data_IF_055768057233
#
_entry.id   IF_055768057233
#
_cell.length_a   1.000
_cell.length_b   1.000
_cell.length_c   1.000
_cell.angle_alpha   90.00
_cell.angle_beta   90.00
_cell.angle_gamma   90.00
#
_symmetry.space_group_name_H-M   'P 1'
#
loop_
_entity.id
_entity.type
_entity.pdbx_description
1 polymer ?
#
# COMPACT_ATOMS: atom_id res chain seq x y z
N UNK A 1 -9.39 -11.79 -11.92
CA UNK A 1 -9.52 -12.57 -10.70
C UNK A 1 -9.36 -11.69 -9.46
N UNK A 2 -10.24 -11.89 -8.48
CA UNK A 2 -10.19 -11.11 -7.25
C UNK A 2 -10.22 -9.61 -7.55
N UNK A 3 -11.04 -9.23 -8.52
CA UNK A 3 -11.17 -7.83 -8.91
C UNK A 3 -12.56 -7.30 -8.59
N UNK A 4 -13.22 -7.90 -7.60
CA UNK A 4 -14.56 -7.49 -7.20
C UNK A 4 -14.53 -6.09 -6.59
N UNK A 5 -13.43 -5.75 -5.93
CA UNK A 5 -13.28 -4.45 -5.31
C UNK A 5 -13.54 -3.33 -6.31
N UNK A 6 -13.16 -3.56 -7.56
CA UNK A 6 -13.35 -2.56 -8.61
C UNK A 6 -14.81 -2.16 -8.72
N UNK A 7 -15.70 -3.14 -8.69
CA UNK A 7 -17.13 -2.88 -8.77
C UNK A 7 -17.67 -2.38 -7.43
N UNK A 8 -17.05 -2.82 -6.34
CA UNK A 8 -17.46 -2.41 -5.01
C UNK A 8 -17.46 -0.89 -4.86
N UNK A 9 -16.38 -0.27 -5.32
CA UNK A 9 -16.25 1.19 -5.24
C UNK A 9 -17.33 1.87 -6.08
N UNK A 10 -17.52 1.39 -7.31
CA UNK A 10 -18.52 1.95 -8.20
C UNK A 10 -19.88 2.04 -7.51
N UNK A 11 -20.26 0.98 -6.83
CA UNK A 11 -21.54 0.94 -6.13
C UNK A 11 -21.69 2.12 -5.18
N UNK A 12 -20.59 2.50 -4.54
CA UNK A 12 -20.59 3.62 -3.61
C UNK A 12 -20.70 4.95 -4.36
N UNK A 13 -20.05 5.02 -5.52
CA UNK A 13 -20.06 6.23 -6.34
C UNK A 13 -21.49 6.60 -6.72
N UNK A 14 -22.33 5.60 -6.88
CA UNK A 14 -23.74 5.83 -7.25
C UNK A 14 -24.42 6.74 -6.24
N UNK A 15 -23.89 6.77 -5.02
CA UNK A 15 -24.45 7.61 -3.96
C UNK A 15 -23.92 9.04 -4.06
N UNK A 16 -24.79 10.01 -3.82
CA UNK A 16 -24.42 11.41 -3.88
C UNK A 16 -23.69 11.84 -2.60
N UNK A 17 -22.63 12.62 -2.77
CA UNK A 17 -21.87 13.09 -1.62
C UNK A 17 -20.90 12.03 -1.11
N UNK A 18 -20.88 10.87 -1.75
CA UNK A 18 -20.00 9.78 -1.37
C UNK A 18 -18.94 9.53 -2.43
N UNK A 19 -17.96 10.43 -2.51
CA UNK A 19 -16.88 10.30 -3.49
C UNK A 19 -16.09 9.02 -3.25
N UNK A 20 -16.12 8.13 -4.25
CA UNK A 20 -15.41 6.85 -4.15
C UNK A 20 -13.90 7.08 -4.23
N UNK A 21 -13.49 8.22 -4.77
CA UNK A 21 -12.08 8.54 -4.90
C UNK A 21 -11.37 8.44 -3.55
N UNK A 22 -12.07 8.85 -2.49
CA UNK A 22 -11.51 8.80 -1.14
C UNK A 22 -11.55 7.37 -0.58
N UNK A 23 -12.50 6.59 -1.08
CA UNK A 23 -12.65 5.21 -0.63
C UNK A 23 -11.43 4.37 -0.97
N UNK A 24 -10.91 4.57 -2.17
CA UNK A 24 -9.73 3.84 -2.63
C UNK A 24 -8.58 3.97 -1.64
N UNK A 25 -8.49 5.13 -1.00
CA UNK A 25 -7.44 5.40 -0.02
C UNK A 25 -7.63 4.54 1.22
N UNK A 26 -8.88 4.20 1.52
CA UNK A 26 -9.19 3.37 2.68
C UNK A 26 -8.61 1.98 2.54
N UNK A 27 -8.80 1.38 1.36
CA UNK A 27 -8.28 0.04 1.10
C UNK A 27 -6.78 -0.02 1.30
N UNK A 28 -6.05 0.88 0.65
CA UNK A 28 -4.60 0.92 0.76
C UNK A 28 -4.17 1.02 2.22
N UNK A 29 -4.69 2.04 2.91
CA UNK A 29 -4.36 2.25 4.31
C UNK A 29 -4.60 0.98 5.13
N UNK A 30 -5.56 0.18 4.70
CA UNK A 30 -5.88 -1.07 5.39
C UNK A 30 -4.81 -2.13 5.12
N UNK A 31 -4.56 -2.40 3.86
CA UNK A 31 -3.57 -3.39 3.47
C UNK A 31 -2.22 -3.09 4.10
N UNK A 32 -1.76 -1.85 3.92
CA UNK A 32 -0.47 -1.43 4.48
C UNK A 32 -0.46 -1.57 6.00
N UNK A 33 -1.57 -1.23 6.63
CA UNK A 33 -1.69 -1.31 8.08
C UNK A 33 -1.66 -2.77 8.55
N UNK A 34 -2.33 -3.63 7.79
CA UNK A 34 -2.38 -5.06 8.12
C UNK A 34 -0.98 -5.66 8.10
N UNK A 35 -0.21 -5.32 7.09
CA UNK A 35 1.15 -5.85 6.95
C UNK A 35 2.11 -5.12 7.89
N UNK A 36 1.75 -3.90 8.26
CA UNK A 36 2.58 -3.10 9.17
C UNK A 36 2.68 -3.76 10.54
N UNK A 37 1.61 -4.42 10.95
CA UNK A 37 1.58 -5.10 12.25
C UNK A 37 2.72 -6.12 12.35
N UNK A 38 3.19 -6.58 11.20
CA UNK A 38 4.26 -7.56 11.16
C UNK A 38 5.59 -6.93 11.59
N UNK A 39 5.85 -5.73 11.07
CA UNK A 39 7.08 -5.02 11.39
C UNK A 39 6.85 -3.51 11.43
N UNK A 40 6.09 -3.07 12.42
CA UNK A 40 5.78 -1.64 12.56
C UNK A 40 6.98 -0.88 13.13
N UNK A 41 7.51 -1.37 14.24
CA UNK A 41 8.66 -0.73 14.88
C UNK A 41 9.96 -1.30 14.35
N UNK A 42 9.86 -2.09 13.28
CA UNK A 42 11.04 -2.70 12.67
C UNK A 42 11.43 -1.96 11.39
N UNK A 43 10.44 -1.51 10.65
CA UNK A 43 10.68 -0.80 9.40
C UNK A 43 9.38 -0.27 8.80
N UNK A 44 9.48 0.79 8.03
CA UNK A 44 8.30 1.39 7.39
C UNK A 44 7.95 0.65 6.11
N UNK A 45 6.93 1.15 5.40
CA UNK A 45 6.49 0.54 4.16
C UNK A 45 5.42 1.39 3.48
N UNK A 46 5.31 1.25 2.16
CA UNK A 46 4.33 2.00 1.40
C UNK A 46 3.65 1.11 0.35
N UNK A 47 2.36 0.87 0.54
CA UNK A 47 1.60 0.04 -0.38
C UNK A 47 0.94 0.88 -1.46
N UNK A 48 0.88 0.34 -2.68
CA UNK A 48 0.29 1.04 -3.80
C UNK A 48 -0.79 0.18 -4.46
N UNK A 49 -2.05 0.60 -4.32
CA UNK A 49 -3.17 -0.12 -4.90
C UNK A 49 -3.45 0.36 -6.32
N UNK A 50 -3.78 -0.58 -7.20
CA UNK A 50 -4.08 -0.25 -8.59
C UNK A 50 -5.51 -0.65 -8.95
N UNK A 51 -6.41 0.31 -8.93
CA UNK A 51 -7.81 0.06 -9.26
C UNK A 51 -7.98 -0.28 -10.74
N UNK A 52 -6.92 -0.05 -11.51
CA UNK A 52 -6.95 -0.33 -12.94
C UNK A 52 -7.01 -1.84 -13.20
N UNK A 53 -6.24 -2.60 -12.42
CA UNK A 53 -6.22 -4.05 -12.56
C UNK A 53 -6.50 -4.74 -11.24
N UNK A 54 -7.05 -3.98 -10.29
CA UNK A 54 -7.36 -4.54 -8.98
C UNK A 54 -6.19 -5.25 -8.36
N UNK A 55 -4.98 -4.84 -8.72
CA UNK A 55 -3.76 -5.44 -8.19
C UNK A 55 -3.21 -4.63 -7.03
N UNK A 56 -2.20 -5.16 -6.36
CA UNK A 56 -1.59 -4.49 -5.24
C UNK A 56 -0.10 -4.86 -5.10
N UNK A 57 0.70 -3.90 -4.66
CA UNK A 57 2.13 -4.12 -4.50
C UNK A 57 2.66 -3.38 -3.28
N UNK A 58 3.37 -4.10 -2.42
CA UNK A 58 3.94 -3.50 -1.21
C UNK A 58 5.44 -3.28 -1.36
N UNK A 59 5.87 -2.04 -1.18
CA UNK A 59 7.29 -1.69 -1.29
C UNK A 59 7.78 -1.01 -0.01
N UNK A 60 9.01 -1.34 0.38
CA UNK A 60 9.60 -0.76 1.57
C UNK A 60 10.48 0.45 1.23
N UNK A 61 10.31 1.53 1.99
CA UNK A 61 11.08 2.75 1.76
C UNK A 61 12.27 2.82 2.71
N UNK A 62 13.47 2.81 2.15
CA UNK A 62 14.70 2.88 2.95
C UNK A 62 15.41 4.20 2.72
N UNK A 63 16.11 4.67 3.74
CA UNK A 63 16.86 5.92 3.65
C UNK A 63 18.23 5.70 3.02
N UNK A 64 18.39 6.22 1.80
CA UNK A 64 19.66 6.08 1.09
C UNK A 64 20.75 6.94 1.72
N UNK A 65 21.78 6.28 2.26
CA UNK A 65 22.88 6.98 2.91
C UNK A 65 24.20 6.27 2.63
N UNK A 66 25.27 7.06 2.53
CA UNK A 66 26.61 6.51 2.27
C UNK A 66 26.94 5.41 3.29
N UNK A 67 26.45 5.58 4.51
CA UNK A 67 26.71 4.61 5.57
C UNK A 67 25.46 4.39 6.42
N UNK A 68 25.17 3.14 6.72
CA UNK A 68 24.00 2.80 7.53
C UNK A 68 23.98 3.60 8.83
N UNK A 69 22.93 4.40 9.01
CA UNK A 69 22.79 5.22 10.20
C UNK A 69 21.57 4.80 11.02
N UNK A 70 20.59 4.20 10.34
CA UNK A 70 19.37 3.75 11.00
C UNK A 70 19.28 2.23 10.97
N UNK A 71 19.65 1.60 12.07
CA UNK A 71 19.61 0.15 12.18
C UNK A 71 18.19 -0.37 11.92
N UNK A 72 17.21 0.48 12.13
CA UNK A 72 15.81 0.11 11.92
C UNK A 72 15.52 -0.08 10.43
N UNK A 73 16.03 0.84 9.61
CA UNK A 73 15.83 0.78 8.17
C UNK A 73 16.76 1.74 7.44
N UNK A 74 17.59 1.20 6.55
CA UNK A 74 18.52 2.00 5.79
C UNK A 74 19.05 1.24 4.58
N UNK A 75 19.53 1.97 3.58
CA UNK A 75 20.06 1.36 2.36
C UNK A 75 21.32 2.08 1.90
N UNK A 76 22.39 1.31 1.70
CA UNK A 76 23.66 1.88 1.25
C UNK A 76 23.54 2.43 -0.16
N UNK A 77 24.14 3.59 -0.38
CA UNK A 77 24.10 4.24 -1.70
C UNK A 77 24.53 3.26 -2.79
N UNK A 78 25.49 2.40 -2.47
CA UNK A 78 25.99 1.43 -3.44
C UNK A 78 24.97 0.32 -3.66
N UNK A 79 24.23 -0.02 -2.61
CA UNK A 79 23.20 -1.06 -2.69
C UNK A 79 22.09 -0.66 -3.65
N UNK A 80 21.60 0.57 -3.48
CA UNK A 80 20.52 1.08 -4.33
C UNK A 80 20.95 1.12 -5.80
N UNK A 81 22.24 1.31 -6.02
CA UNK A 81 22.77 1.37 -7.37
C UNK A 81 22.66 0.01 -8.07
N UNK A 82 22.64 -1.05 -7.28
CA UNK A 82 22.53 -2.39 -7.82
C UNK A 82 21.29 -2.57 -8.68
N UNK A 83 20.22 -1.87 -8.31
CA UNK A 83 18.96 -1.95 -9.05
C UNK A 83 18.66 -0.65 -9.77
N UNK A 84 19.21 0.44 -9.25
CA UNK A 84 19.00 1.76 -9.86
C UNK A 84 20.12 2.72 -9.46
N UNK A 85 21.11 2.86 -10.35
CA UNK A 85 22.26 3.73 -10.12
C UNK A 85 21.87 5.22 -10.18
N UNK A 86 20.63 5.49 -10.57
CA UNK A 86 20.15 6.85 -10.67
C UNK A 86 19.90 7.44 -9.28
N UNK A 87 19.77 6.57 -8.28
CA UNK A 87 19.53 7.00 -6.91
C UNK A 87 20.62 7.95 -6.44
N UNK A 88 20.49 8.45 -5.22
CA UNK A 88 21.46 9.37 -4.65
C UNK A 88 21.28 9.51 -3.15
N UNK A 89 22.37 9.73 -2.43
CA UNK A 89 22.33 9.88 -0.98
C UNK A 89 21.29 10.90 -0.56
N UNK A 90 20.32 10.47 0.24
CA UNK A 90 19.27 11.36 0.70
C UNK A 90 17.92 11.03 0.10
N UNK A 91 17.93 10.28 -1.00
CA UNK A 91 16.69 9.89 -1.67
C UNK A 91 16.07 8.67 -0.99
N UNK A 92 15.06 8.10 -1.63
CA UNK A 92 14.39 6.92 -1.11
C UNK A 92 14.24 5.84 -2.17
N UNK A 93 14.40 4.59 -1.76
CA UNK A 93 14.29 3.46 -2.68
C UNK A 93 13.16 2.53 -2.27
N UNK A 94 12.45 1.99 -3.25
CA UNK A 94 11.34 1.08 -2.98
C UNK A 94 11.65 -0.31 -3.53
N UNK A 95 11.45 -1.32 -2.68
CA UNK A 95 11.71 -2.71 -3.07
C UNK A 95 10.54 -3.61 -2.70
N UNK A 96 10.19 -4.52 -3.59
CA UNK A 96 9.09 -5.45 -3.36
C UNK A 96 9.26 -6.17 -2.02
N UNK A 97 8.27 -6.02 -1.14
CA UNK A 97 8.31 -6.66 0.17
C UNK A 97 6.99 -7.33 0.49
N UNK A 98 6.09 -7.39 -0.50
CA UNK A 98 4.79 -8.01 -0.32
C UNK A 98 4.90 -9.53 -0.26
N UNK A 99 4.09 -10.15 0.60
CA UNK A 99 4.08 -11.61 0.76
C UNK A 99 3.50 -12.33 -0.45
N UNK A 100 3.83 -13.61 -0.59
CA UNK A 100 3.35 -14.41 -1.71
C UNK A 100 1.89 -14.79 -1.51
N UNK A 101 1.35 -14.45 -0.35
CA UNK A 101 -0.05 -14.75 -0.06
C UNK A 101 -0.90 -13.48 -0.05
N UNK A 102 -0.28 -12.37 -0.43
CA UNK A 102 -0.97 -11.09 -0.48
C UNK A 102 -2.04 -11.08 -1.57
N UNK A 103 -1.90 -11.98 -2.53
CA UNK A 103 -2.85 -12.07 -3.62
C UNK A 103 -4.29 -12.13 -3.13
N UNK A 104 -4.56 -13.06 -2.21
CA UNK A 104 -5.90 -13.23 -1.65
C UNK A 104 -6.18 -12.17 -0.60
N UNK A 105 -5.17 -11.83 0.19
CA UNK A 105 -5.32 -10.83 1.24
C UNK A 105 -5.78 -9.50 0.66
N UNK A 106 -5.28 -9.17 -0.53
CA UNK A 106 -5.64 -7.92 -1.19
C UNK A 106 -7.15 -7.77 -1.30
N UNK A 107 -7.82 -8.82 -1.81
CA UNK A 107 -9.25 -8.80 -1.96
C UNK A 107 -9.96 -8.83 -0.61
N UNK A 108 -9.38 -9.55 0.34
CA UNK A 108 -9.94 -9.65 1.68
C UNK A 108 -9.88 -8.32 2.41
N UNK A 109 -8.87 -7.52 2.07
CA UNK A 109 -8.69 -6.21 2.70
C UNK A 109 -9.52 -5.15 1.99
N UNK A 110 -9.60 -5.25 0.67
CA UNK A 110 -10.38 -4.30 -0.13
C UNK A 110 -11.88 -4.56 0.02
N UNK A 111 -12.25 -5.82 0.17
CA UNK A 111 -13.64 -6.20 0.31
C UNK A 111 -14.19 -5.76 1.68
N UNK A 112 -13.33 -5.83 2.69
CA UNK A 112 -13.73 -5.45 4.04
C UNK A 112 -13.80 -3.92 4.18
N UNK A 113 -12.94 -3.23 3.44
CA UNK A 113 -12.90 -1.77 3.46
C UNK A 113 -14.13 -1.18 2.78
N UNK A 114 -14.34 -1.57 1.52
CA UNK A 114 -15.47 -1.07 0.76
C UNK A 114 -16.78 -1.34 1.49
N UNK A 115 -16.86 -2.48 2.15
CA UNK A 115 -18.07 -2.86 2.88
C UNK A 115 -18.33 -1.90 4.04
N UNK A 116 -17.25 -1.43 4.67
CA UNK A 116 -17.38 -0.50 5.78
C UNK A 116 -17.96 0.84 5.33
N UNK A 117 -17.54 1.28 4.15
CA UNK A 117 -18.02 2.54 3.60
C UNK A 117 -19.53 2.49 3.33
N UNK A 118 -20.02 1.28 3.06
CA UNK A 118 -21.45 1.10 2.80
C UNK A 118 -22.26 1.25 4.08
N UNK A 119 -21.90 0.50 5.10
CA UNK A 119 -22.60 0.55 6.39
C UNK A 119 -22.35 1.87 7.09
N UNK A 120 -21.18 2.45 6.84
CA UNK A 120 -20.81 3.73 7.46
C UNK A 120 -21.58 4.88 6.82
N UNK A 121 -21.56 4.93 5.49
CA UNK A 121 -22.26 5.98 4.75
C UNK A 121 -23.71 6.10 5.21
N UNK A 122 -24.39 4.97 5.31
CA UNK A 122 -25.79 4.95 5.73
C UNK A 122 -25.91 5.26 7.22
N UNK A 123 -24.82 5.06 7.96
CA UNK A 123 -24.81 5.33 9.39
C UNK A 123 -25.06 6.81 9.67
N UNK A 124 -24.53 7.67 8.81
CA UNK A 124 -24.70 9.10 8.98
C UNK A 124 -23.51 9.90 8.48
#
# INVERSE_FOLDING_TARGET
MSSELLDALTILEKEKGISKEIIIEAIEAALISAYKRNFNQAQNVRVDLNRETGSIRVFARKDVVDEVYDQRLEISIEEAQGIHPEYMVGDVVEIEVTPKDFGRIAAQTAKQVVTQRVREAERG
#
